data_IF_184891670514
#
_entry.id   IF_184891670514
#
_cell.length_a   1.000
_cell.length_b   1.000
_cell.length_c   1.000
_cell.angle_alpha   90.00
_cell.angle_beta   90.00
_cell.angle_gamma   90.00
#
_symmetry.space_group_name_H-M   'P 1'
#
loop_
_entity.id
_entity.type
_entity.pdbx_description
1 polymer ?
#
# COMPACT_ATOMS: atom_id res chain seq x y z
N UNK A 1 29.91 52.39 1.23
CA UNK A 1 29.01 52.29 1.61
C UNK A 1 28.67 51.40 2.97
N UNK A 2 28.91 51.58 4.35
CA UNK A 2 28.44 50.84 5.31
C UNK A 2 27.35 50.33 5.57
N UNK A 3 27.27 48.95 6.35
CA UNK A 3 26.41 49.06 7.76
C UNK A 3 26.81 47.08 8.19
N UNK A 4 27.32 47.55 9.76
CA UNK A 4 27.41 46.57 10.80
C UNK A 4 26.39 46.48 11.09
N UNK A 5 26.42 44.94 12.31
CA UNK A 5 25.83 45.40 13.35
C UNK A 5 25.44 43.63 14.04
N UNK A 6 26.27 42.88 14.54
CA UNK A 6 26.30 42.80 15.95
C UNK A 6 24.97 41.33 15.87
N UNK A 7 25.50 40.50 16.78
CA UNK A 7 24.86 39.52 17.51
C UNK A 7 24.30 39.83 19.10
N UNK A 8 23.49 38.61 19.69
CA UNK A 8 23.11 38.54 21.34
C UNK A 8 22.73 37.10 21.31
N UNK A 9 22.94 36.54 21.64
CA UNK A 9 23.34 35.57 23.29
C UNK A 9 22.38 35.02 23.92
N UNK A 10 22.45 33.85 24.60
CA UNK A 10 21.43 32.88 24.92
C UNK A 10 20.15 33.20 26.11
N UNK A 11 19.84 32.22 26.01
CA UNK A 11 19.23 32.04 28.10
C UNK A 11 18.13 30.66 27.61
N UNK A 12 18.66 29.90 28.62
CA UNK A 12 18.20 28.68 29.31
C UNK A 12 16.80 29.25 30.27
N UNK A 13 15.88 28.17 30.22
CA UNK A 13 14.79 28.14 31.41
C UNK A 13 14.49 26.13 31.21
N UNK A 14 14.57 25.66 32.61
CA UNK A 14 14.34 24.32 32.37
C UNK A 14 12.95 24.28 33.13
N UNK A 15 12.54 23.35 33.06
CA UNK A 15 11.01 22.73 34.25
C UNK A 15 10.72 21.46 34.51
N UNK A 16 11.28 20.90 35.26
CA UNK A 16 11.05 19.70 35.95
C UNK A 16 9.90 19.74 36.74
N UNK A 17 8.50 18.83 36.29
CA UNK A 17 7.44 18.39 37.78
C UNK A 17 7.72 16.84 37.39
N UNK A 18 7.42 16.41 38.29
CA UNK A 18 7.25 14.89 38.52
C UNK A 18 5.56 14.51 38.98
N UNK A 19 5.32 13.66 38.49
CA UNK A 19 4.09 12.96 39.16
C UNK A 19 3.81 11.02 39.04
N UNK A 20 3.46 10.86 40.16
CA UNK A 20 3.00 9.44 40.03
C UNK A 20 1.95 8.69 39.63
N UNK A 21 2.16 7.30 39.23
CA UNK A 21 1.19 7.08 39.29
C UNK A 21 1.14 5.27 39.49
N UNK A 22 0.68 4.80 40.06
CA UNK A 22 0.42 3.43 40.69
C UNK A 22 -0.27 1.99 39.53
N UNK A 23 0.69 0.67 39.43
CA UNK A 23 0.64 -0.20 40.21
C UNK A 23 -0.08 -1.17 40.28
N UNK A 24 0.13 -2.32 39.46
CA UNK A 24 -1.14 -3.65 39.56
C UNK A 24 -0.31 -4.55 38.48
N UNK A 25 0.11 -5.46 38.87
CA UNK A 25 0.66 -7.01 39.38
C UNK A 25 -0.28 -7.91 38.75
N UNK A 26 0.11 -8.88 38.60
CA UNK A 26 0.26 -10.37 37.64
C UNK A 26 -0.87 -10.56 36.67
N UNK A 27 -0.07 -11.53 35.71
CA UNK A 27 0.26 -13.03 36.07
C UNK A 27 0.70 -13.42 35.05
N UNK A 28 1.55 -14.58 35.09
CA UNK A 28 1.97 -15.51 33.91
C UNK A 28 1.01 -16.63 33.60
N UNK A 29 0.70 -16.98 32.46
CA UNK A 29 0.42 -18.28 32.30
C UNK A 29 0.55 -19.02 30.71
N UNK A 30 1.63 -19.26 30.48
CA UNK A 30 1.74 -21.27 30.19
C UNK A 30 0.58 -21.42 29.02
N UNK A 31 2.04 -21.70 27.87
CA UNK A 31 1.52 -22.71 27.10
C UNK A 31 0.60 -23.51 26.96
N UNK A 32 -0.11 -24.26 25.57
CA UNK A 32 -0.78 -25.43 25.74
C UNK A 32 -1.30 -25.73 24.16
N UNK A 33 -0.76 -26.67 23.15
CA UNK A 33 -0.97 -26.70 22.11
C UNK A 33 -1.91 -27.37 22.32
N UNK A 34 -2.88 -27.84 21.63
CA UNK A 34 -3.72 -28.54 20.92
C UNK A 34 -4.40 -28.63 19.49
N UNK A 35 -3.37 -29.96 18.75
CA UNK A 35 -3.68 -30.22 17.39
C UNK A 35 -5.05 -30.88 17.39
N UNK A 36 -6.14 -30.64 17.44
CA UNK A 36 -7.41 -31.72 16.31
C UNK A 36 -7.72 -31.64 14.96
N UNK A 37 -6.91 -31.96 13.81
CA UNK A 37 -8.30 -32.39 12.94
C UNK A 37 -8.44 -33.57 13.61
N UNK A 38 -9.25 -34.91 12.70
CA UNK A 38 -9.90 -34.74 11.55
C UNK A 38 -11.35 -34.89 11.31
N UNK A 39 -12.17 -34.67 10.36
CA UNK A 39 -12.81 -35.43 9.17
C UNK A 39 -13.74 -35.33 8.29
N UNK A 40 -13.12 -35.91 7.11
CA UNK A 40 -14.33 -35.81 6.04
C UNK A 40 -15.45 -36.53 6.12
N UNK A 41 -16.58 -35.95 5.78
CA UNK A 41 -17.38 -36.88 4.95
C UNK A 41 -18.11 -36.20 3.73
N UNK A 42 -17.52 -36.93 2.62
CA UNK A 42 -18.58 -36.91 1.40
C UNK A 42 -19.31 -37.23 1.03
N UNK A 43 -21.08 -36.88 0.75
CA UNK A 43 -21.53 -37.64 -0.20
C UNK A 43 -22.37 -37.12 -1.55
N UNK A 44 -22.48 -37.69 -2.22
CA UNK A 44 -22.90 -37.22 -3.75
C UNK A 44 -24.37 -37.67 -4.03
N UNK A 45 -24.95 -37.20 -4.66
CA UNK A 45 -26.26 -37.16 -5.04
C UNK A 45 -26.59 -36.67 -6.07
N UNK A 46 -26.75 -37.52 -7.42
CA UNK A 46 -27.67 -36.98 -8.65
C UNK A 46 -29.37 -37.31 -8.90
N UNK A 47 -29.35 -37.43 -10.12
CA UNK A 47 -30.36 -36.72 -10.75
C UNK A 47 -32.03 -36.74 -10.72
N UNK A 48 -33.05 -36.43 -11.21
CA UNK A 48 -33.57 -36.43 -12.57
C UNK A 48 -33.78 -35.44 -13.24
N UNK A 49 -33.80 -35.76 -14.37
CA UNK A 49 -34.67 -35.28 -15.35
C UNK A 49 -35.87 -34.54 -15.59
N UNK A 50 -35.44 -33.53 -16.69
CA UNK A 50 -36.69 -33.54 -18.09
C UNK A 50 -38.31 -33.08 -17.79
N UNK A 51 -38.44 -32.02 -18.51
CA UNK A 51 -39.03 -31.70 -19.44
C UNK A 51 -39.75 -30.35 -19.70
N UNK A 52 -39.53 -30.10 -21.14
CA UNK A 52 -39.51 -29.22 -22.52
C UNK A 52 -41.44 -28.95 -22.33
N UNK A 53 -41.98 -28.37 -22.76
CA UNK A 53 -42.96 -27.70 -24.02
C UNK A 53 -42.44 -26.43 -24.78
N UNK A 54 -42.54 -27.02 -25.69
CA UNK A 54 -42.49 -25.76 -27.19
C UNK A 54 -44.03 -25.22 -27.21
N UNK A 55 -43.60 -23.50 -27.74
CA UNK A 55 -44.45 -22.85 -28.04
C UNK A 55 -44.63 -21.44 -28.56
N UNK A 56 -44.22 -21.67 -29.72
CA UNK A 56 -43.83 -20.40 -30.70
C UNK A 56 -45.35 -19.32 -30.79
N UNK A 57 -44.73 -18.56 -30.32
CA UNK A 57 -46.19 -17.44 -30.89
C UNK A 57 -44.97 -16.11 -31.59
N UNK A 58 -45.19 -15.61 -32.96
CA UNK A 58 -45.00 -14.35 -33.00
C UNK A 58 -45.59 -12.99 -33.11
N UNK A 59 -44.85 -12.67 -32.24
CA UNK A 59 -45.06 -10.45 -32.69
C UNK A 59 -44.62 -9.66 -32.52
N UNK A 60 -44.50 -9.03 -34.06
CA UNK A 60 -44.04 -7.80 -34.72
C UNK A 60 -43.14 -7.04 -33.96
N UNK A 61 -42.45 -6.60 -34.57
CA UNK A 61 -40.91 -5.55 -34.33
C UNK A 61 -41.22 -4.54 -33.96
N UNK A 62 -41.26 -3.79 -32.38
CA UNK A 62 -41.24 -2.86 -32.18
C UNK A 62 -39.98 -2.06 -32.11
N UNK A 63 -40.43 -0.89 -32.66
CA UNK A 63 -39.07 -0.33 -33.04
C UNK A 63 -38.68 0.13 -31.55
N UNK A 64 -37.53 -0.58 -31.23
CA UNK A 64 -36.14 0.22 -30.39
C UNK A 64 -35.95 1.23 -30.73
N UNK A 65 -36.36 2.51 -30.01
CA UNK A 65 -35.78 4.26 -30.07
C UNK A 65 -34.15 3.51 -29.66
N UNK A 66 -33.40 4.26 -30.35
CA UNK A 66 -31.95 4.26 -29.94
C UNK A 66 -31.88 4.58 -28.22
N UNK A 67 -31.23 4.02 -27.56
CA UNK A 67 -30.57 4.74 -26.11
C UNK A 67 -29.36 4.63 -26.54
N UNK A 68 -29.26 5.84 -26.80
CA UNK A 68 -27.79 6.66 -26.46
C UNK A 68 -27.21 5.67 -25.37
N UNK A 69 -26.51 5.39 -25.47
CA UNK A 69 -25.17 4.27 -24.00
C UNK A 69 -25.09 5.22 -22.99
N UNK A 70 -25.45 5.38 -22.04
CA UNK A 70 -24.91 5.90 -20.80
C UNK A 70 -23.70 4.93 -20.25
N UNK A 71 -22.34 4.91 -19.78
CA UNK A 71 -21.47 4.16 -19.87
C UNK A 71 -21.63 3.55 -18.47
N UNK A 72 -22.00 1.93 -18.01
CA UNK A 72 -22.24 1.26 -17.38
C UNK A 72 -21.19 1.65 -16.51
N UNK A 73 -21.64 1.36 -14.98
CA UNK A 73 -20.24 1.68 -13.57
C UNK A 73 -19.17 0.67 -13.78
N UNK A 74 -19.22 -0.50 -15.00
CA UNK A 74 -18.28 -1.45 -15.29
C UNK A 74 -17.15 -0.63 -16.37
N UNK A 75 -17.73 -0.07 -17.51
CA UNK A 75 -17.02 0.56 -18.36
C UNK A 75 -16.21 1.42 -17.53
N UNK A 76 -16.35 2.24 -16.76
CA UNK A 76 -15.84 3.20 -16.07
C UNK A 76 -14.42 2.73 -15.17
N UNK A 77 -14.96 1.42 -14.49
CA UNK A 77 -13.77 0.82 -13.53
C UNK A 77 -12.97 0.50 -14.68
N UNK A 78 -13.07 -0.24 -15.21
CA UNK A 78 -12.35 -1.15 -16.45
C UNK A 78 -11.52 0.13 -16.98
N UNK A 79 -11.60 1.07 -17.68
CA UNK A 79 -11.46 2.26 -18.13
C UNK A 79 -10.36 2.69 -16.88
N UNK A 80 -10.13 2.69 -15.85
CA UNK A 80 -9.55 2.88 -14.70
C UNK A 80 -8.54 1.88 -14.22
N UNK A 81 -9.02 0.63 -14.28
CA UNK A 81 -7.87 -0.42 -14.44
C UNK A 81 -7.07 -0.13 -15.54
N UNK A 82 -7.37 -0.08 -16.69
CA UNK A 82 -6.67 0.11 -17.97
C UNK A 82 -5.19 1.46 -17.43
N UNK A 83 -5.89 2.41 -16.80
CA UNK A 83 -4.90 3.43 -17.01
C UNK A 83 -4.05 3.19 -15.73
N UNK A 84 -4.29 2.57 -14.71
CA UNK A 84 -3.37 2.31 -13.97
C UNK A 84 -2.41 1.07 -13.95
N UNK A 85 -2.63 0.22 -15.22
CA UNK A 85 -1.61 -0.57 -15.59
C UNK A 85 -0.98 0.17 -16.56
N UNK A 86 -1.27 1.22 -17.54
CA UNK A 86 -0.33 1.86 -18.21
C UNK A 86 0.44 2.66 -17.62
N UNK A 87 0.23 3.18 -16.43
CA UNK A 87 1.43 4.23 -15.68
C UNK A 87 1.96 3.16 -15.10
N UNK A 88 1.54 2.08 -14.38
CA UNK A 88 2.46 0.92 -13.75
C UNK A 88 3.64 -0.09 -14.44
N UNK A 89 3.60 0.48 -15.91
CA UNK A 89 4.61 0.14 -17.07
C UNK A 89 5.85 1.02 -17.11
N UNK A 90 5.19 1.91 -16.54
CA UNK A 90 6.86 3.23 -15.98
C UNK A 90 6.99 3.59 -14.55
N UNK A 91 6.49 2.55 -13.81
CA UNK A 91 6.83 2.26 -12.21
C UNK A 91 5.86 4.02 -11.28
N UNK A 92 4.89 4.55 -12.51
CA UNK A 92 4.18 5.79 -11.90
C UNK A 92 2.95 5.12 -11.19
N UNK A 93 2.48 5.96 -10.18
CA UNK A 93 0.73 5.38 -9.37
C UNK A 93 -0.38 6.84 -10.06
N UNK A 94 -0.86 6.27 -10.39
CA UNK A 94 -2.26 7.91 -10.65
C UNK A 94 -2.19 8.35 -9.01
N UNK A 95 -2.04 9.96 -9.39
CA UNK A 95 -2.55 11.00 -8.68
C UNK A 95 -0.95 10.88 -7.89
N UNK A 96 0.06 10.23 -8.35
CA UNK A 96 1.51 10.11 -7.64
C UNK A 96 2.57 10.80 -8.82
N UNK A 97 2.88 12.19 -9.09
CA UNK A 97 3.43 12.54 -10.16
C UNK A 97 4.96 11.78 -10.09
N UNK A 98 5.44 10.66 -9.10
CA UNK A 98 6.43 10.29 -8.76
C UNK A 98 6.30 8.96 -8.89
N UNK A 99 7.23 8.47 -9.45
CA UNK A 99 7.38 6.45 -9.84
C UNK A 99 8.80 6.51 -9.23
N UNK A 100 8.43 4.60 -9.05
CA UNK A 100 10.00 4.11 -8.95
C UNK A 100 11.74 4.49 -9.00
N UNK A 101 12.56 4.59 -9.21
CA UNK A 101 13.69 4.92 -9.48
C UNK A 101 13.40 6.07 -9.11
N UNK A 102 12.99 7.00 -8.60
CA UNK A 102 13.26 8.33 -8.61
C UNK A 102 13.70 9.03 -7.30
N UNK A 103 13.85 10.27 -7.38
CA UNK A 103 14.79 10.15 -5.72
C UNK A 103 13.58 10.68 -4.33
N UNK A 104 13.62 9.91 -3.41
CA UNK A 104 12.65 10.57 -2.42
C UNK A 104 12.75 12.22 -1.84
N UNK A 105 14.04 12.85 -2.15
CA UNK A 105 14.15 14.08 -1.56
C UNK A 105 13.21 15.06 -2.79
N UNK A 106 13.68 14.43 -3.88
CA UNK A 106 12.28 15.05 -5.10
C UNK A 106 11.23 15.04 -5.03
N UNK A 107 10.37 14.21 -4.21
CA UNK A 107 9.25 14.12 -3.40
C UNK A 107 9.04 14.82 -2.32
N UNK A 108 9.98 14.99 -1.18
CA UNK A 108 9.51 15.93 -0.03
C UNK A 108 10.16 17.08 -0.82
N UNK A 109 10.64 17.30 -1.56
CA UNK A 109 11.12 19.32 -2.00
C UNK A 109 9.83 19.53 -2.37
N UNK A 110 8.65 18.98 -3.03
CA UNK A 110 7.22 18.71 -3.74
C UNK A 110 6.35 18.79 -2.88
N UNK A 111 6.53 17.68 -1.94
CA UNK A 111 5.21 17.20 -0.88
C UNK A 111 5.49 17.71 0.22
N UNK A 112 6.30 18.34 0.63
CA UNK A 112 7.14 18.64 1.93
C UNK A 112 7.80 17.30 2.99
N UNK A 113 7.47 17.42 4.14
CA UNK A 113 7.81 16.17 4.97
C UNK A 113 6.50 15.05 5.35
N UNK A 114 6.62 14.01 4.70
CA UNK A 114 5.70 12.98 5.18
C UNK A 114 6.00 12.54 6.84
N UNK A 115 4.53 11.67 7.13
CA UNK A 115 5.04 11.03 8.21
C UNK A 115 5.95 9.61 8.06
N UNK A 116 7.18 9.61 8.96
CA UNK A 116 7.47 8.50 8.91
C UNK A 116 6.49 7.26 9.55
N UNK A 117 7.11 6.03 8.72
CA UNK A 117 6.67 4.54 9.16
C UNK A 117 7.72 3.49 9.57
N UNK A 118 7.26 2.74 9.57
CA UNK A 118 8.67 1.50 10.01
C UNK A 118 9.12 1.34 8.82
N UNK A 119 10.78 0.33 8.68
CA UNK A 119 10.78 -0.18 7.65
C UNK A 119 10.30 -1.39 7.68
N UNK A 120 10.56 -1.55 6.55
CA UNK A 120 9.86 -3.54 6.24
C UNK A 120 10.66 -3.37 4.67
N UNK A 121 11.22 -4.74 4.73
CA UNK A 121 11.88 -5.52 3.91
C UNK A 121 13.05 -4.40 3.12
N UNK A 122 13.60 -3.78 3.77
CA UNK A 122 15.11 -3.17 3.33
C UNK A 122 14.30 -1.22 2.87
N UNK A 123 13.10 -1.34 3.38
CA UNK A 123 12.32 0.02 2.09
C UNK A 123 11.83 0.80 3.65
N UNK A 124 12.01 1.85 3.56
CA UNK A 124 11.48 3.28 4.41
C UNK A 124 10.61 3.94 4.34
N UNK A 125 9.55 3.84 4.89
CA UNK A 125 8.20 4.30 4.40
C UNK A 125 7.65 5.68 5.06
N UNK A 126 7.53 6.03 4.12
CA UNK A 126 6.71 7.30 4.61
C UNK A 126 5.18 8.12 4.01
N UNK A 127 4.47 7.92 4.89
CA UNK A 127 3.18 8.41 4.62
C UNK A 127 2.70 10.22 3.94
N UNK A 128 1.87 9.96 3.11
CA UNK A 128 1.70 11.55 2.96
C UNK A 128 0.30 11.66 2.60
N UNK A 129 -0.52 11.90 3.83
CA UNK A 129 -2.40 11.97 4.06
C UNK A 129 -2.73 13.10 2.96
N UNK A 130 -2.25 13.66 2.89
CA UNK A 130 -2.87 14.84 1.98
C UNK A 130 -2.69 14.23 0.44
N UNK A 131 -1.70 13.67 0.21
CA UNK A 131 -1.74 12.61 -0.84
C UNK A 131 -2.11 11.59 -1.31
N UNK A 132 -3.29 10.95 -0.24
CA UNK A 132 -3.65 9.78 -0.33
C UNK A 132 -2.14 8.54 -0.60
N UNK A 133 -1.22 8.98 -0.29
CA UNK A 133 0.03 8.30 -0.82
C UNK A 133 1.13 7.57 0.30
N UNK A 134 1.69 6.67 0.41
CA UNK A 134 2.57 6.06 1.26
C UNK A 134 3.84 5.56 -0.18
N UNK A 135 5.04 5.88 0.32
CA UNK A 135 6.35 6.01 -0.56
C UNK A 135 7.07 5.35 0.21
N UNK A 136 7.46 3.77 -0.23
CA UNK A 136 8.72 3.08 0.66
C UNK A 136 10.16 3.37 -0.54
N UNK A 137 11.16 3.61 0.48
CA UNK A 137 12.93 3.88 -0.44
C UNK A 137 13.65 3.28 0.12
N UNK A 138 14.41 2.90 -0.72
CA UNK A 138 15.69 1.80 -0.48
C UNK A 138 16.82 2.76 0.14
N UNK A 139 17.77 1.95 0.87
CA UNK A 139 19.12 3.15 1.54
C UNK A 139 20.00 4.38 0.39
N UNK A 140 19.84 3.69 -0.62
CA UNK A 140 19.48 4.45 -2.17
C UNK A 140 18.97 5.53 -2.35
N UNK A 141 17.90 5.87 -1.62
CA UNK A 141 16.62 7.03 -1.62
C UNK A 141 16.10 7.07 -2.40
N UNK A 142 16.38 6.23 -3.57
CA UNK A 142 15.33 5.55 -4.56
C UNK A 142 13.79 4.94 -4.19
N UNK A 143 12.72 5.66 -4.59
CA UNK A 143 11.65 5.22 -4.46
C UNK A 143 11.21 3.66 -5.39
N UNK A 144 11.22 2.55 -4.02
CA UNK A 144 10.70 0.99 -4.72
C UNK A 144 9.80 0.51 -4.49
N UNK A 145 8.86 1.36 -3.89
CA UNK A 145 7.09 1.00 -3.56
C UNK A 145 6.37 2.40 -3.53
N UNK A 146 5.46 2.41 -3.97
CA UNK A 146 4.65 3.65 -4.29
C UNK A 146 3.09 2.87 -4.16
N UNK A 147 2.52 3.57 -2.86
CA UNK A 147 1.30 2.99 -2.48
C UNK A 147 0.24 4.03 -3.30
N UNK A 148 -0.78 3.73 -3.33
CA UNK A 148 -1.93 4.82 -3.37
C UNK A 148 -3.19 4.62 -3.23
N UNK A 149 -3.82 5.14 -2.30
CA UNK A 149 -5.11 5.17 -1.62
C UNK A 149 -6.12 6.08 -1.97
N UNK A 150 -5.95 6.29 -3.67
CA UNK A 150 -7.13 6.64 -4.58
C UNK A 150 -8.40 6.54 -4.20
N UNK A 151 -9.83 7.38 -4.11
CA UNK A 151 -10.83 6.96 -3.28
C UNK A 151 -11.55 6.27 -4.80
N UNK A 152 -10.97 6.75 -6.06
CA UNK A 152 -11.44 6.18 -7.33
C UNK A 152 -11.44 4.09 -7.21
N UNK A 153 -10.23 3.87 -6.53
CA UNK A 153 -10.18 2.23 -6.47
C UNK A 153 -11.17 2.17 -5.87
N UNK A 154 -11.76 2.15 -4.86
CA UNK A 154 -13.61 1.96 -4.25
C UNK A 154 -14.39 1.43 -4.82
N UNK A 155 -14.17 1.71 -6.75
CA UNK A 155 -14.81 1.34 -7.61
C UNK A 155 -14.46 -0.04 -8.36
N UNK A 156 -13.55 -0.65 -8.31
CA UNK A 156 -12.76 -1.24 -8.97
C UNK A 156 -13.16 -2.59 -8.66
N UNK A 157 -13.32 -3.89 -8.73
CA UNK A 157 -13.51 -5.26 -8.29
C UNK A 157 -12.71 -6.04 -9.23
N UNK A 158 -12.38 -7.18 -7.75
CA UNK A 158 -11.26 -8.23 -8.94
C UNK A 158 -11.77 -8.60 -10.18
N UNK A 159 -13.15 -8.76 -10.80
CA UNK A 159 -13.82 -9.11 -11.55
C UNK A 159 -13.82 -7.92 -12.78
N UNK A 160 -13.68 -6.69 -12.57
CA UNK A 160 -12.92 -5.65 -13.51
C UNK A 160 -12.09 -5.90 -13.68
N UNK A 161 -10.62 -6.33 -12.87
CA UNK A 161 -9.10 -6.23 -12.97
C UNK A 161 -8.74 -7.25 -14.11
N UNK A 162 -9.81 -8.72 -13.65
CA UNK A 162 -9.11 -10.01 -14.45
C UNK A 162 -9.87 -9.90 -16.01
N UNK A 163 -11.24 -9.19 -15.99
CA UNK A 163 -11.85 -8.88 -17.28
C UNK A 163 -10.81 -7.77 -18.16
N UNK A 164 -9.77 -7.34 -17.70
CA UNK A 164 -8.70 -6.40 -18.21
C UNK A 164 -7.61 -6.98 -18.28
N UNK A 165 -7.20 -7.38 -17.34
CA UNK A 165 -5.67 -7.80 -16.94
C UNK A 165 -5.55 -9.38 -17.46
N UNK A 166 -6.93 -10.01 -17.45
CA UNK A 166 -6.62 -11.83 -17.05
C UNK A 166 -6.01 -11.89 -15.87
N UNK A 167 -5.52 -13.08 -15.30
CA UNK A 167 -5.39 -13.70 -14.14
C UNK A 167 -4.50 -12.83 -13.40
N UNK A 168 -4.33 -12.78 -12.45
CA UNK A 168 -3.00 -12.30 -11.59
C UNK A 168 -1.99 -13.39 -11.52
N UNK A 169 -0.59 -13.00 -11.90
CA UNK A 169 0.56 -13.67 -11.59
C UNK A 169 0.76 -14.45 -10.69
N UNK A 170 0.49 -13.90 -9.30
CA UNK A 170 0.45 -14.50 -8.62
C UNK A 170 -0.17 -13.37 -7.02
N UNK A 171 -1.03 -14.38 -6.01
CA UNK A 171 -1.84 -14.11 -5.11
C UNK A 171 -1.05 -14.25 -4.08
N UNK A 172 -1.45 -13.67 -3.25
CA UNK A 172 -0.12 -13.62 -1.73
C UNK A 172 -1.36 -13.39 -0.82
N UNK A 173 -1.65 -13.58 0.86
CA UNK A 173 -1.69 -13.05 1.90
C UNK A 173 -0.99 -12.45 3.00
N UNK A 174 -1.53 -10.94 3.00
CA UNK A 174 -0.75 -10.37 4.35
C UNK A 174 -1.38 -9.02 4.92
N UNK A 175 -1.01 -9.43 6.13
CA UNK A 175 -1.31 -8.71 7.51
C UNK A 175 -3.50 -8.49 7.13
N UNK A 176 -4.00 -9.28 6.72
CA UNK A 176 -5.50 -8.98 6.44
C UNK A 176 -5.63 -8.86 5.34
N UNK A 177 -5.06 -9.03 4.05
CA UNK A 177 -5.26 -7.84 3.12
C UNK A 177 -4.76 -9.81 1.83
N UNK A 178 -5.56 -9.58 0.88
CA UNK A 178 -5.44 -10.37 -0.23
C UNK A 178 -4.35 -9.58 -1.65
N UNK A 179 -3.81 -9.67 -2.19
CA UNK A 179 -2.69 -9.19 -2.94
C UNK A 179 -2.95 -9.47 -4.05
N UNK A 180 -3.55 -9.29 -5.15
CA UNK A 180 -3.15 -9.58 -6.85
C UNK A 180 -2.06 -9.23 -7.40
N UNK A 181 -1.34 -9.85 -7.45
CA UNK A 181 0.06 -8.71 -8.23
C UNK A 181 -0.08 -9.76 -9.72
N UNK A 182 0.02 -8.12 -10.85
CA UNK A 182 0.38 -8.70 -12.31
C UNK A 182 1.92 -7.91 -12.42
N UNK A 183 2.91 -9.05 -13.17
CA UNK A 183 3.94 -8.11 -13.83
C UNK A 183 4.27 -7.63 -14.62
N UNK A 184 4.87 -6.23 -14.94
CA UNK A 184 4.72 -5.17 -15.78
C UNK A 184 5.90 -4.92 -15.95
N UNK A 185 6.82 -5.43 -17.13
CA UNK A 185 8.26 -5.55 -17.24
C UNK A 185 8.95 -5.57 -15.73
N UNK A 186 9.93 -4.48 -15.54
CA UNK A 186 10.64 -4.87 -14.68
C UNK A 186 9.79 -3.97 -13.19
N UNK A 187 8.56 -3.94 -13.51
CA UNK A 187 7.77 -3.40 -12.34
C UNK A 187 6.72 -4.62 -11.84
N UNK A 188 6.08 -4.63 -10.77
CA UNK A 188 4.94 -4.95 -10.21
C UNK A 188 3.67 -4.00 -9.84
N UNK A 189 2.41 -4.32 -10.55
CA UNK A 189 1.05 -3.93 -9.91
C UNK A 189 0.55 -4.95 -8.99
N UNK A 190 0.36 -4.16 -7.53
CA UNK A 190 -0.65 -4.97 -7.09
C UNK A 190 -1.87 -4.54 -6.91
N UNK A 191 -2.73 -5.36 -7.09
CA UNK A 191 -4.16 -4.60 -6.30
C UNK A 191 -4.11 -5.35 -4.94
N UNK A 192 -4.98 -4.45 -3.79
CA UNK A 192 -4.92 -4.86 -2.66
C UNK A 192 -6.43 -4.48 -2.37
N UNK A 193 -6.85 -6.01 -1.73
CA UNK A 193 -8.22 -5.93 -0.95
C UNK A 193 -7.70 -6.45 0.67
N UNK A 194 -8.31 -5.28 1.26
CA UNK A 194 -8.67 -5.32 2.84
C UNK A 194 -9.76 -6.32 3.23
N UNK A 195 -9.31 -7.38 4.60
CA UNK A 195 -10.42 -7.98 4.90
C UNK A 195 -11.63 -9.00 3.74
N UNK A 196 -12.47 -9.02 3.89
CA UNK A 196 -13.70 -9.22 3.26
C UNK A 196 -14.31 -8.15 2.14
N UNK A 197 -13.75 -7.26 2.00
CA UNK A 197 -13.72 -6.01 0.86
C UNK A 197 -14.06 -6.65 -0.61
N UNK A 198 -15.10 -6.44 -1.52
CA UNK A 198 -15.41 -7.10 -2.51
C UNK A 198 -14.48 -5.84 -3.34
N UNK A 199 -13.71 -4.67 -3.39
CA UNK A 199 -13.52 -3.53 -4.17
C UNK A 199 -12.11 -3.35 -3.23
N UNK A 200 -10.93 -2.99 -4.13
CA UNK A 200 -10.18 -2.31 -3.99
C UNK A 200 -10.05 -1.31 -3.15
N UNK A 201 -9.02 -1.67 -1.89
CA UNK A 201 -8.67 -0.63 -0.84
C UNK A 201 -7.59 -0.01 -1.12
N UNK A 202 -6.37 -0.21 -1.98
CA UNK A 202 -4.95 0.33 -2.59
C UNK A 202 -4.54 -0.43 -3.43
N UNK A 203 -3.50 0.12 -4.10
CA UNK A 203 -2.99 -0.17 -5.14
C UNK A 203 -1.35 0.14 -4.50
N UNK A 204 -0.49 -0.78 -4.81
CA UNK A 204 0.81 -0.62 -5.15
C UNK A 204 1.76 -0.94 -6.39
N UNK A 205 2.63 -0.01 -6.62
CA UNK A 205 3.68 -0.63 -7.54
C UNK A 205 5.08 -0.10 -7.25
N UNK A 206 5.63 -1.28 -7.56
CA UNK A 206 6.45 -1.67 -6.66
C UNK A 206 8.11 -1.95 -8.28
N UNK A 207 9.14 -1.57 -7.51
CA UNK A 207 10.05 -1.95 -7.97
C UNK A 207 10.83 -3.22 -7.13
N UNK A 208 10.86 -4.50 -7.72
CA UNK A 208 11.42 -4.93 -7.09
C UNK A 208 12.71 -5.22 -6.84
N UNK A 209 13.56 -4.77 -7.59
CA UNK A 209 15.19 -4.49 -7.76
C UNK A 209 15.63 -3.90 -7.09
N UNK A 210 14.23 -2.34 -6.94
CA UNK A 210 15.14 -1.80 -5.50
C UNK A 210 14.38 -2.14 -4.51
N UNK A 211 14.25 -3.49 -4.29
CA UNK A 211 13.43 -3.75 -2.74
C UNK A 211 14.19 -4.67 -1.69
N UNK A 212 15.78 -4.79 -2.82
CA UNK A 212 16.83 -5.58 -2.40
C UNK A 212 17.97 -5.01 -1.50
N UNK A 213 18.63 -5.80 -0.67
CA UNK A 213 19.86 -4.98 0.30
C UNK A 213 20.90 -4.80 -0.74
N UNK A 214 21.65 -3.61 -0.74
CA UNK A 214 21.91 -2.81 -1.12
C UNK A 214 21.92 -1.99 -2.25
N UNK A 215 21.36 -1.76 -3.59
CA UNK A 215 21.73 -0.32 -4.63
C UNK A 215 22.28 0.67 -4.09
N UNK A 216 23.01 0.73 -3.32
CA UNK A 216 23.91 1.88 -3.03
C UNK A 216 24.10 2.69 -4.47
N UNK A 217 22.72 3.88 -4.74
CA UNK A 217 23.51 4.89 -5.33
C UNK A 217 24.18 5.85 -4.33
N UNK A 218 25.10 6.70 -4.73
CA UNK A 218 25.25 7.50 -4.05
C UNK A 218 25.33 8.47 -3.39
N UNK A 219 25.02 8.36 -2.53
CA UNK A 219 24.10 9.58 -1.58
C UNK A 219 24.84 11.04 -1.96
N UNK A 220 24.68 11.71 -2.30
CA UNK A 220 25.25 13.24 -1.78
C UNK A 220 25.91 13.24 -0.25
N UNK A 221 27.00 13.90 0.23
CA UNK A 221 27.11 14.04 1.39
C UNK A 221 26.53 14.65 2.21
N UNK A 222 25.75 16.01 1.61
CA UNK A 222 24.56 16.17 2.13
C UNK A 222 23.20 15.75 2.81
N UNK A 223 23.33 15.16 1.89
CA UNK A 223 21.72 13.84 2.10
C UNK A 223 22.15 12.73 2.81
N UNK A 224 23.51 12.54 3.00
CA UNK A 224 23.98 11.18 3.87
C UNK A 224 23.89 11.86 5.96
N UNK A 225 23.83 12.78 5.66
CA UNK A 225 23.71 13.83 6.74
C UNK A 225 22.58 13.67 7.70
N UNK A 226 21.18 14.19 6.89
CA UNK A 226 19.74 13.69 7.40
C UNK A 226 19.11 12.17 7.37
N UNK A 227 19.92 11.42 6.73
CA UNK A 227 19.90 10.15 6.92
C UNK A 227 20.13 9.24 8.08
N UNK A 228 21.75 9.43 8.17
CA UNK A 228 22.55 9.14 9.51
C UNK A 228 21.77 10.03 11.08
N UNK A 229 21.17 11.23 10.99
CA UNK A 229 20.60 11.51 12.30
C UNK A 229 19.40 10.91 12.73
N UNK A 230 18.62 10.37 11.87
CA UNK A 230 17.31 9.69 11.76
C UNK A 230 17.33 7.99 12.43
N UNK A 231 19.05 8.03 11.68
CA UNK A 231 19.15 6.38 12.24
C UNK A 231 19.19 6.28 13.38
N UNK A 232 20.12 7.45 14.30
CA UNK A 232 20.55 7.59 15.14
C UNK A 232 19.45 8.06 16.64
N UNK A 233 18.74 8.69 16.05
CA UNK A 233 17.18 9.44 16.56
C UNK A 233 16.09 7.87 17.47
N UNK A 234 15.59 7.10 16.23
CA UNK A 234 15.41 5.51 16.23
C UNK A 234 15.67 4.25 16.99
N UNK A 235 17.19 4.18 17.27
CA UNK A 235 17.84 3.67 17.85
C UNK A 235 18.14 4.12 19.78
N UNK A 236 18.50 5.56 19.95
CA UNK A 236 18.54 5.85 21.06
C UNK A 236 17.10 6.15 22.14
N UNK A 237 15.91 5.62 21.30
CA UNK A 237 14.91 5.55 22.55
C UNK A 237 14.35 4.40 22.57
N UNK A 238 14.95 2.91 22.42
CA UNK A 238 14.88 1.96 23.12
C UNK A 238 15.53 2.27 24.62
N UNK A 239 14.37 2.37 25.46
CA UNK A 239 15.22 1.92 27.45
C UNK A 239 16.16 0.97 27.24
N UNK A 240 17.37 0.88 27.71
CA UNK A 240 17.74 -0.62 28.33
C UNK A 240 16.96 -0.48 29.96
N UNK A 241 16.02 -1.54 29.34
CA UNK A 241 15.43 -2.36 30.46
C UNK A 241 16.80 -2.52 31.83
N UNK A 242 17.80 -1.91 32.82
CA UNK A 242 18.46 -2.32 33.31
C UNK A 242 17.56 -3.48 34.14
N UNK A 243 18.51 -4.69 34.37
CA UNK A 243 18.05 -6.07 34.74
C UNK A 243 18.39 -6.00 36.26
N UNK A 244 17.90 -5.58 37.49
CA UNK A 244 17.81 -5.27 39.18
C UNK A 244 17.96 -7.03 39.41
N UNK A 245 19.09 -7.41 39.95
CA UNK A 245 19.51 -8.57 40.55
C UNK A 245 18.70 -8.15 42.28
#
# INVERSE_FOLDING_TARGET
MTKKSLGISALILGSSAVLAGCGIASHPTAALSRTSQPQTSASASTPPTTSTPTGAAASTPTTAAAQSPTPSKSTSAQSLVREWAKVSLVGKALGIPYGDQQSYYALEKVWGQGTNGPDVNHLHYVSYGAHNAVVGFNEGVQLADVRSYNPDLHQITLSDIEAVLGKPDSVSHSAGSVLYTYNQGPYRLLWVFSGSASTVAHVDVQWPKGMVAPMAAEIPPHQAARWSTSQQTATRSRPQRRRWR
#
